data_IF_473279328900
#
_entry.id   IF_473279328900
#
_cell.length_a   1.000
_cell.length_b   1.000
_cell.length_c   1.000
_cell.angle_alpha   90.00
_cell.angle_beta   90.00
_cell.angle_gamma   90.00
#
_symmetry.space_group_name_H-M   'P 1'
#
loop_
_entity.id
_entity.type
_entity.pdbx_description
1 polymer ?
#
# COMPACT_ATOMS: atom_id res chain seq x y z
N UNK A 1 -14.63 12.72 -3.96
CA UNK A 1 -14.30 11.18 -4.90
C UNK A 1 -12.68 11.17 -3.80
N UNK A 2 -12.86 9.43 -3.52
CA UNK A 2 -11.58 8.96 -3.10
C UNK A 2 -10.92 8.47 -4.10
N UNK A 3 -10.29 9.24 -4.84
CA UNK A 3 -9.03 8.68 -6.16
C UNK A 3 -8.81 8.34 -5.86
N UNK A 4 -8.91 6.34 -5.48
CA UNK A 4 -7.98 5.21 -5.36
C UNK A 4 -6.86 5.38 -6.20
N UNK A 5 -5.54 5.48 -5.38
CA UNK A 5 -4.40 5.53 -6.14
C UNK A 5 -4.14 4.01 -6.78
N UNK A 6 -3.96 3.98 -8.21
CA UNK A 6 -4.22 3.14 -9.35
C UNK A 6 -2.82 2.62 -9.65
N UNK A 7 -1.57 1.41 -9.08
CA UNK A 7 -0.69 1.17 -10.07
C UNK A 7 -0.99 1.02 -11.13
N UNK A 8 -0.32 1.59 -12.34
CA UNK A 8 0.23 1.84 -13.90
C UNK A 8 1.01 1.07 -14.39
N UNK A 9 2.07 0.22 -13.49
CA UNK A 9 3.00 -0.54 -14.03
C UNK A 9 2.92 -1.79 -13.69
N UNK A 10 3.71 -2.66 -14.09
CA UNK A 10 3.95 -4.42 -13.56
C UNK A 10 2.63 -4.96 -13.78
N UNK A 11 3.00 -5.91 -13.07
CA UNK A 11 1.80 -6.90 -13.61
C UNK A 11 0.32 -6.68 -12.63
N UNK A 12 0.72 -5.47 -11.92
CA UNK A 12 -0.66 -4.63 -11.16
C UNK A 12 -1.20 -3.51 -11.83
N UNK A 13 -0.82 -3.22 -13.00
CA UNK A 13 -1.34 -2.40 -14.11
C UNK A 13 -2.54 -2.02 -13.82
N UNK A 14 -3.51 -1.25 -13.36
CA UNK A 14 -4.73 -1.02 -13.30
C UNK A 14 -5.88 -1.71 -12.14
N UNK A 15 -4.81 -1.69 -11.03
CA UNK A 15 -5.36 -2.37 -9.82
C UNK A 15 -5.06 -1.77 -8.48
N UNK A 16 -5.87 -0.90 -7.80
CA UNK A 16 -5.56 0.10 -6.40
C UNK A 16 -4.85 -0.11 -5.68
N UNK A 17 -3.79 0.33 -5.08
CA UNK A 17 -2.86 0.12 -4.17
C UNK A 17 -3.41 -0.74 -2.96
N UNK A 18 -4.53 -0.06 -2.66
CA UNK A 18 -5.17 -1.05 -1.56
C UNK A 18 -5.48 -2.68 -1.94
N UNK A 19 -5.18 -3.24 -3.07
CA UNK A 19 -5.38 -4.59 -3.32
C UNK A 19 -3.82 -5.15 -3.74
N UNK A 20 -3.04 -4.03 -3.26
CA UNK A 20 -1.45 -4.70 -4.18
C UNK A 20 -0.98 -5.65 -3.03
N UNK A 21 -0.34 -6.34 -3.34
CA UNK A 21 0.46 -7.58 -2.44
C UNK A 21 1.52 -6.92 -1.36
N UNK A 22 2.13 -6.99 -0.33
CA UNK A 22 2.68 -6.74 0.63
C UNK A 22 4.06 -6.58 0.51
N UNK A 23 4.55 -7.78 -0.03
CA UNK A 23 5.90 -8.33 -0.53
C UNK A 23 6.06 -7.27 -2.33
N UNK A 24 5.12 -6.96 -3.02
CA UNK A 24 5.38 -5.97 -3.91
C UNK A 24 5.35 -4.42 -3.45
N UNK A 25 4.39 -3.73 -2.57
CA UNK A 25 4.74 -2.55 -1.78
C UNK A 25 6.28 -2.84 -0.94
N UNK A 26 6.73 -3.41 -0.41
CA UNK A 26 7.99 -3.44 0.51
C UNK A 26 8.85 -3.73 -0.76
N UNK A 27 8.64 -4.38 -2.03
CA UNK A 27 9.91 -4.21 -3.04
C UNK A 27 9.80 -2.75 -3.74
N UNK A 28 9.05 -2.31 -3.89
CA UNK A 28 9.03 -0.79 -4.66
C UNK A 28 9.79 0.39 -3.41
N UNK A 29 9.77 -0.10 -2.37
CA UNK A 29 10.02 0.67 -1.13
C UNK A 29 11.56 0.62 -1.28
N UNK A 30 11.88 -0.67 -1.15
CA UNK A 30 13.53 -1.32 -1.43
C UNK A 30 13.70 -1.06 -2.05
N UNK A 31 13.96 -0.96 -4.08
CA UNK A 31 14.21 -0.93 -5.31
C UNK A 31 14.13 0.83 -5.25
N UNK A 32 13.94 1.67 -4.25
CA UNK A 32 13.69 3.21 -4.56
C UNK A 32 13.00 3.27 -5.68
N UNK A 33 11.70 2.95 -6.09
CA UNK A 33 10.82 2.78 -7.50
C UNK A 33 10.57 4.40 -7.35
N UNK A 34 10.16 4.99 -8.25
CA UNK A 34 9.45 6.47 -8.76
C UNK A 34 8.18 6.28 -8.18
N UNK A 35 7.48 5.61 -7.61
CA UNK A 35 6.19 5.41 -6.75
C UNK A 35 6.26 4.66 -5.47
N UNK A 36 7.59 4.72 -5.02
CA UNK A 36 7.60 4.31 -3.41
C UNK A 36 6.74 4.82 -2.38
N UNK A 37 6.91 5.97 -2.47
CA UNK A 37 6.15 7.10 -1.51
C UNK A 37 4.03 6.60 -1.74
N UNK A 38 3.72 5.74 -2.45
CA UNK A 38 2.51 5.32 -2.89
C UNK A 38 2.04 4.00 -2.03
N UNK A 39 3.43 3.12 -2.26
CA UNK A 39 3.48 1.76 -1.78
C UNK A 39 3.89 1.89 -0.55
N UNK A 40 4.84 3.24 0.39
CA UNK A 40 4.69 2.92 1.95
C UNK A 40 3.31 3.83 2.37
N UNK A 41 2.60 4.70 1.95
CA UNK A 41 1.57 5.49 2.27
C UNK A 41 0.71 4.27 2.67
N UNK A 42 0.69 3.18 1.34
CA UNK A 42 -0.29 1.93 1.84
C UNK A 42 0.10 1.25 2.72
N UNK A 43 1.44 0.61 3.06
CA UNK A 43 2.02 0.06 3.82
C UNK A 43 1.67 0.34 5.54
N UNK A 44 1.99 2.24 5.56
CA UNK A 44 1.13 2.69 6.79
C UNK A 44 0.26 2.03 7.35
N UNK A 45 -0.95 3.05 6.47
CA UNK A 45 -2.17 2.65 6.31
C UNK A 45 -2.87 0.98 7.00
N UNK A 46 -1.93 0.09 6.31
CA UNK A 46 -2.00 -1.44 7.07
C UNK A 46 -1.72 -1.00 8.40
N UNK A 47 -0.70 -0.94 8.62
CA UNK A 47 -0.10 -1.20 10.07
C UNK A 47 -0.86 -0.05 11.23
N UNK A 48 -1.54 0.81 10.87
CA UNK A 48 -2.43 1.59 11.25
C UNK A 48 -3.69 0.91 11.70
N UNK A 49 -4.61 0.11 10.15
CA UNK A 49 -5.52 -0.23 10.60
C UNK A 49 -5.53 -1.79 11.50
N UNK A 50 -4.46 -2.38 11.62
CA UNK A 50 -4.18 -3.35 12.49
C UNK A 50 -3.72 -3.23 13.57
N UNK A 51 -3.18 -1.82 14.00
CA UNK A 51 -2.53 -1.64 15.32
C UNK A 51 -4.02 -0.86 16.04
N UNK A 52 -4.87 -0.09 15.56
CA UNK A 52 -6.13 0.11 16.04
C UNK A 52 -7.58 -0.44 15.95
N UNK A 53 -7.05 -1.96 14.96
CA UNK A 53 -7.78 -3.51 15.56
C UNK A 53 -7.61 -3.50 16.92
N UNK A 54 -6.57 -3.57 17.06
CA UNK A 54 -5.75 -4.01 18.17
C UNK A 54 -6.27 -3.34 19.34
N UNK A 55 -6.46 -1.92 19.29
CA UNK A 55 -6.86 -0.91 20.69
C UNK A 55 -8.30 -1.21 20.67
N UNK A 56 -9.26 -1.24 20.10
CA UNK A 56 -10.55 -1.55 20.06
C UNK A 56 -11.35 -3.07 20.42
N UNK A 57 -10.44 -3.57 21.14
CA UNK A 57 -10.28 -5.21 21.94
C UNK A 57 -9.77 -5.34 23.01
N UNK A 58 -9.03 -4.49 24.00
CA UNK A 58 -8.98 -4.04 25.04
C UNK A 58 -9.37 -3.93 26.03
#
# INVERSE_FOLDING_TARGET
>A
MNEEQICDFGLHAGEPYSRLPACFLNWMVETNHEKRDLAKNELNRREEAVSNSRCVQS
#
